data_IF_867999311298
#
_entry.id   IF_867999311298
#
_cell.length_a   1.000
_cell.length_b   1.000
_cell.length_c   1.000
_cell.angle_alpha   90.00
_cell.angle_beta   90.00
_cell.angle_gamma   90.00
#
_symmetry.space_group_name_H-M   'P 1'
#
loop_
_entity.id
_entity.type
_entity.pdbx_description
1 polymer ?
#
# COMPACT_ATOMS: atom_id res chain seq x y z
N UNK A 1 -26.29 13.25 -6.53
CA UNK A 1 -24.77 13.22 -6.40
C UNK A 1 -24.35 12.16 -5.51
N UNK A 2 -24.93 12.58 -3.94
CA UNK A 2 -23.79 11.77 -3.21
C UNK A 2 -23.90 10.45 -3.21
N UNK A 3 -24.52 9.71 -3.09
CA UNK A 3 -25.06 8.36 -3.61
C UNK A 3 -24.18 7.75 -4.65
N UNK A 4 -23.81 8.38 -5.59
CA UNK A 4 -23.01 8.12 -6.64
C UNK A 4 -21.27 8.39 -6.20
N UNK A 5 -21.28 9.13 -5.53
CA UNK A 5 -19.55 9.35 -4.65
C UNK A 5 -19.10 8.21 -3.55
N UNK A 6 -20.64 7.76 -3.15
CA UNK A 6 -20.37 6.78 -1.62
C UNK A 6 -20.23 5.46 -2.35
N UNK A 7 -20.50 5.70 -3.68
CA UNK A 7 -20.25 4.11 -4.39
C UNK A 7 -18.73 4.05 -4.73
N UNK A 8 -18.31 5.46 -5.12
CA UNK A 8 -16.97 4.86 -5.64
C UNK A 8 -15.97 5.37 -4.76
N UNK A 9 -16.16 5.68 -3.22
CA UNK A 9 -15.36 5.85 -2.04
C UNK A 9 -15.35 3.84 -1.98
N UNK A 10 -16.57 3.41 -1.74
CA UNK A 10 -16.40 1.90 -1.41
C UNK A 10 -15.82 0.91 -2.42
N UNK A 11 -15.89 1.77 -3.76
CA UNK A 11 -14.97 1.51 -4.68
C UNK A 11 -13.31 1.14 -4.65
N UNK A 12 -13.16 2.70 -4.28
CA UNK A 12 -11.82 2.96 -4.02
C UNK A 12 -11.34 2.05 -2.63
N UNK A 13 -12.30 2.02 -1.59
CA UNK A 13 -11.88 0.96 -0.25
C UNK A 13 -11.00 -0.05 -0.73
N UNK A 14 -11.81 -0.56 -1.85
CA UNK A 14 -11.71 -2.57 -1.81
C UNK A 14 -10.70 -2.25 -2.91
N UNK A 15 -10.03 -1.31 -3.83
CA UNK A 15 -8.74 -0.83 -4.22
C UNK A 15 -7.49 -1.07 -3.67
N UNK A 16 -7.72 0.27 -2.41
CA UNK A 16 -6.65 0.25 -1.23
C UNK A 16 -6.87 -1.50 -0.38
N UNK A 17 -7.16 -1.99 -0.24
CA UNK A 17 -7.09 -3.40 0.13
C UNK A 17 -6.71 -4.36 -0.35
N UNK A 18 -7.03 -4.07 -1.51
CA UNK A 18 -6.23 -5.19 -2.57
C UNK A 18 -4.70 -4.73 -2.79
N UNK A 19 -4.62 -3.76 -3.06
CA UNK A 19 -2.98 -3.08 -2.66
C UNK A 19 -2.33 -3.18 -1.63
N UNK A 20 -3.34 -3.31 -0.72
CA UNK A 20 -2.41 -3.41 0.57
C UNK A 20 -2.18 -5.20 0.91
N UNK A 21 -2.92 -5.86 0.33
CA UNK A 21 -2.60 -7.51 0.12
C UNK A 21 -1.34 -7.85 -0.75
N UNK A 22 -1.44 -7.12 -2.14
CA UNK A 22 -0.30 -7.05 -2.58
C UNK A 22 0.77 -6.63 -2.21
N UNK A 23 1.17 -5.23 -1.49
CA UNK A 23 2.01 -4.80 -0.84
C UNK A 23 2.79 -5.48 0.38
N UNK A 24 1.73 -5.76 0.89
CA UNK A 24 2.10 -7.03 1.98
C UNK A 24 2.59 -8.57 1.39
N UNK A 25 1.97 -9.18 0.11
CA UNK A 25 2.73 -10.31 -0.29
C UNK A 25 4.53 -9.92 -0.86
N UNK A 26 4.56 -8.51 -1.63
CA UNK A 26 5.74 -8.59 -2.26
C UNK A 26 7.06 -7.99 -1.12
N UNK A 27 6.36 -7.36 0.28
CA UNK A 27 7.54 -7.39 0.96
C UNK A 27 7.59 -8.84 1.72
N UNK A 28 6.65 -9.91 2.13
CA UNK A 28 6.71 -11.17 2.43
C UNK A 28 7.99 -11.68 1.31
N UNK A 29 7.96 -11.83 0.32
CA UNK A 29 8.50 -12.55 -0.70
C UNK A 29 10.13 -12.02 -0.53
N UNK A 30 10.10 -10.41 -0.34
CA UNK A 30 11.72 -9.74 -0.12
C UNK A 30 12.32 -10.33 0.91
N UNK A 31 11.18 -10.05 1.96
CA UNK A 31 12.11 -11.24 3.30
C UNK A 31 12.33 -12.30 3.34
N UNK A 32 11.85 -13.33 2.58
CA UNK A 32 12.15 -14.61 1.92
C UNK A 32 13.44 -14.61 1.93
N UNK A 33 13.92 -14.03 0.69
CA UNK A 33 14.81 -13.51 -0.26
C UNK A 33 16.59 -13.75 0.62
N UNK A 34 16.02 -12.41 1.40
CA UNK A 34 17.15 -12.00 2.34
C UNK A 34 16.96 -13.33 3.26
N UNK A 35 15.97 -13.69 3.88
CA UNK A 35 16.33 -15.16 4.80
C UNK A 35 17.28 -16.12 3.94
N UNK A 36 16.84 -16.15 2.97
CA UNK A 36 17.89 -17.61 1.89
C UNK A 36 19.16 -16.54 1.76
N UNK A 37 19.27 -15.67 1.64
CA UNK A 37 20.77 -14.60 1.40
C UNK A 37 21.39 -15.33 2.52
N UNK A 38 20.86 -14.85 3.54
CA UNK A 38 21.77 -14.93 5.31
C UNK A 38 22.12 -16.39 5.73
N UNK A 39 20.79 -16.90 4.84
CA UNK A 39 21.20 -19.19 5.01
C UNK A 39 21.98 -18.89 4.26
N UNK A 40 22.34 -18.94 3.39
CA UNK A 40 23.71 -18.88 2.37
C UNK A 40 25.03 -18.50 3.05
N UNK A 41 24.95 -17.07 3.46
CA UNK A 41 26.27 -16.80 4.10
C UNK A 41 26.60 -17.71 5.24
N UNK A 42 25.41 -18.03 6.07
CA UNK A 42 25.47 -19.04 7.16
C UNK A 42 26.08 -20.60 6.84
N UNK A 43 25.64 -20.68 5.68
CA UNK A 43 26.19 -22.06 5.14
C UNK A 43 27.70 -21.85 4.82
N UNK A 44 28.02 -20.73 4.05
CA UNK A 44 29.50 -21.08 3.98
C UNK A 44 30.14 -20.86 4.97
N UNK A 45 29.76 -20.02 6.36
CA UNK A 45 30.77 -20.33 7.45
C UNK A 45 31.08 -21.22 7.59
N UNK A 46 29.93 -22.33 7.86
CA UNK A 46 30.07 -23.82 8.57
C UNK A 46 30.68 -24.32 7.61
N UNK A 47 30.69 -24.79 6.00
CA UNK A 47 31.62 -25.64 5.68
C UNK A 47 33.11 -25.06 5.49
N UNK A 48 33.42 -23.50 5.95
CA UNK A 48 34.74 -23.21 5.91
C UNK A 48 35.19 -23.82 7.44
N UNK A 49 34.52 -23.57 8.38
CA UNK A 49 34.15 -24.31 9.64
C UNK A 49 34.60 -25.85 9.44
N UNK A 50 34.53 -26.46 8.86
CA UNK A 50 34.55 -27.92 8.74
C UNK A 50 35.53 -28.45 7.56
N UNK A 51 36.34 -27.25 7.11
CA UNK A 51 37.15 -27.32 6.01
C UNK A 51 38.70 -28.01 7.19
N UNK A 52 39.13 -29.11 6.96
CA UNK A 52 40.20 -30.17 7.22
C UNK A 52 41.60 -29.38 6.62
N UNK A 53 41.55 -28.77 5.46
CA UNK A 53 42.92 -28.74 5.36
C UNK A 53 42.99 -29.56 4.19
N UNK A 54 42.93 -30.82 4.09
CA UNK A 54 43.33 -31.99 3.16
C UNK A 54 43.06 -31.49 1.02
N UNK A 55 43.98 -31.82 0.79
CA UNK A 55 43.41 -31.89 -1.04
C UNK A 55 42.30 -32.01 -1.28
N UNK A 56 41.68 -33.32 -0.64
CA UNK A 56 40.44 -34.06 -1.30
C UNK A 56 39.14 -32.71 -0.99
N UNK A 57 39.03 -32.36 0.56
CA UNK A 57 38.50 -31.24 1.43
C UNK A 57 38.38 -29.86 0.62
N UNK A 58 39.64 -29.34 -0.01
CA UNK A 58 39.60 -28.57 -0.64
C UNK A 58 39.26 -28.50 -1.80
N UNK A 59 39.17 -29.39 -3.45
CA UNK A 59 38.09 -29.65 -4.15
C UNK A 59 36.81 -29.53 -4.27
N UNK A 60 36.21 -30.23 -2.92
CA UNK A 60 34.99 -30.41 -2.58
C UNK A 60 34.51 -29.03 -1.84
N UNK A 61 35.59 -28.12 -1.32
CA UNK A 61 35.61 -26.80 -0.72
C UNK A 61 35.32 -25.43 -1.43
N UNK A 62 35.92 -26.18 -2.57
CA UNK A 62 35.77 -25.51 -4.24
C UNK A 62 35.08 -25.94 -4.60
N UNK A 63 34.33 -26.54 -5.17
CA UNK A 63 32.97 -26.90 -5.66
C UNK A 63 31.48 -26.04 -5.39
N UNK A 64 31.69 -26.31 -3.98
CA UNK A 64 30.72 -25.90 -2.86
C UNK A 64 30.69 -24.48 -2.73
N UNK A 65 31.41 -23.44 -2.83
CA UNK A 65 31.89 -22.26 -3.03
C UNK A 65 31.53 -21.70 -4.35
N UNK A 66 31.42 -22.49 -5.51
CA UNK A 66 31.44 -22.02 -6.97
C UNK A 66 29.43 -21.83 -6.70
N UNK A 67 28.59 -22.98 -5.98
CA UNK A 67 27.58 -23.51 -6.54
C UNK A 67 26.91 -22.36 -5.55
N UNK A 68 27.57 -21.77 -4.58
CA UNK A 68 26.93 -20.61 -3.58
C UNK A 68 27.04 -19.64 -3.93
N UNK A 69 28.28 -18.93 -4.63
CA UNK A 69 28.49 -17.61 -5.72
C UNK A 69 27.26 -17.57 -6.72
N UNK A 70 26.99 -18.85 -7.68
CA UNK A 70 26.21 -18.58 -8.46
C UNK A 70 25.16 -18.56 -7.83
N UNK A 71 24.41 -19.01 -6.65
CA UNK A 71 23.23 -19.11 -5.88
C UNK A 71 23.18 -17.30 -5.47
N UNK A 72 24.06 -16.60 -4.65
CA UNK A 72 24.15 -15.48 -4.11
C UNK A 72 23.79 -14.37 -5.59
N UNK A 73 24.64 -14.69 -6.72
CA UNK A 73 24.04 -14.12 -8.13
C UNK A 73 22.78 -13.96 -8.30
N UNK A 74 21.96 -14.89 -8.35
CA UNK A 74 20.53 -15.27 -8.40
C UNK A 74 19.38 -14.55 -7.31
N UNK A 75 19.81 -14.90 -6.20
CA UNK A 75 19.46 -14.17 -4.82
C UNK A 75 19.67 -12.76 -4.92
N UNK A 76 20.53 -12.19 -5.35
CA UNK A 76 20.73 -10.92 -5.84
C UNK A 76 20.00 -10.33 -6.67
N UNK A 77 19.42 -11.17 -8.28
CA UNK A 77 18.67 -10.21 -8.89
C UNK A 77 17.27 -10.94 -8.97
N UNK A 78 17.08 -11.48 -7.71
CA UNK A 78 15.64 -11.99 -7.75
C UNK A 78 15.40 -10.79 -6.17
N UNK A 79 16.07 -10.73 -5.86
CA UNK A 79 15.90 -9.27 -4.45
C UNK A 79 15.79 -7.79 -5.25
N UNK A 80 16.41 -7.70 -6.17
CA UNK A 80 16.26 -6.48 -6.66
C UNK A 80 14.68 -6.65 -7.95
N UNK A 81 14.41 -7.60 -8.09
CA UNK A 81 13.07 -7.58 -8.90
C UNK A 81 11.85 -7.52 -7.45
N UNK A 82 12.08 -8.02 -6.64
CA UNK A 82 11.31 -7.82 -5.09
C UNK A 82 11.35 -6.45 -4.86
N UNK A 83 12.17 -5.83 -4.75
CA UNK A 83 12.54 -4.33 -4.04
C UNK A 83 11.77 -3.83 -4.81
N UNK A 84 12.13 -4.18 -6.26
CA UNK A 84 10.92 -2.67 -7.27
C UNK A 84 9.73 -3.12 -7.42
N UNK A 85 9.47 -4.53 -7.20
CA UNK A 85 7.63 -4.50 -6.90
C UNK A 85 7.27 -4.13 -6.18
N UNK A 86 7.73 -4.62 -4.82
CA UNK A 86 7.60 -3.63 -3.53
C UNK A 86 6.95 -2.20 -3.07
N UNK A 87 8.74 -1.55 -4.02
CA UNK A 87 8.42 -0.55 -4.39
C UNK A 87 6.74 0.26 -5.42
N UNK A 88 6.78 -0.58 -5.87
CA UNK A 88 5.62 -0.32 -7.26
C UNK A 88 4.37 0.21 -6.87
N UNK A 89 4.15 -1.25 -5.67
CA UNK A 89 3.47 -1.42 -5.01
C UNK A 89 2.46 -0.69 -3.80
N UNK A 90 4.34 -0.12 -3.35
CA UNK A 90 3.81 1.23 -2.43
C UNK A 90 3.23 2.53 -3.12
N UNK A 91 4.10 3.02 -4.04
CA UNK A 91 3.34 3.69 -4.58
C UNK A 91 2.07 3.81 -4.93
N UNK A 92 1.66 2.15 -5.91
CA UNK A 92 0.47 1.97 -6.29
C UNK A 92 -0.94 2.43 -4.83
N UNK A 93 -0.61 1.96 -3.99
CA UNK A 93 -1.56 1.91 -2.55
C UNK A 93 -1.64 3.36 -2.36
N UNK A 94 -0.41 4.13 -2.50
CA UNK A 94 0.01 5.77 -1.61
C UNK A 94 -1.00 6.65 -2.81
N UNK A 95 -1.26 6.39 -4.04
CA UNK A 95 -2.11 6.50 -5.05
C UNK A 95 -3.11 6.74 -5.08
N UNK A 96 -3.75 5.21 -4.47
CA UNK A 96 -5.14 4.57 -4.51
C UNK A 96 -5.45 5.48 -3.11
N UNK A 97 -5.00 5.63 -2.39
CA UNK A 97 -4.83 6.34 -1.08
C UNK A 97 -5.23 7.97 -1.00
N UNK A 98 -3.90 7.79 -1.97
CA UNK A 98 -4.78 9.85 -2.10
C UNK A 98 -5.93 9.85 -3.39
N UNK A 99 -6.73 9.13 -3.74
CA UNK A 99 -7.91 9.21 -4.75
C UNK A 99 -8.85 8.89 -3.65
N UNK A 100 -8.95 7.86 -2.66
CA UNK A 100 -9.61 7.46 -1.48
C UNK A 100 -9.99 8.96 -1.07
N UNK A 101 -9.05 9.82 -0.47
CA UNK A 101 -9.17 10.68 0.59
C UNK A 101 -9.56 12.13 -0.14
N UNK A 102 -9.42 11.89 -1.47
CA UNK A 102 -9.74 13.32 -2.64
C UNK A 102 -11.74 13.00 -2.60
N UNK A 103 -11.96 11.80 -2.64
CA UNK A 103 -13.36 11.51 -3.02
C UNK A 103 -14.05 11.67 -1.61
N UNK A 104 -13.38 11.09 -0.56
CA UNK A 104 -13.91 11.35 0.91
C UNK A 104 -14.06 12.65 1.22
N UNK A 105 -13.15 13.80 0.71
CA UNK A 105 -13.05 15.34 0.62
C UNK A 105 -14.66 16.01 0.00
N UNK A 106 -14.39 15.76 -1.07
CA UNK A 106 -15.78 16.08 -2.21
C UNK A 106 -17.08 16.46 -1.48
N UNK A 107 -16.60 14.63 -0.65
CA UNK A 107 -18.68 13.91 -0.41
C UNK A 107 -18.90 14.42 1.04
N UNK A 108 -17.80 15.14 1.76
CA UNK A 108 -17.90 16.40 2.93
C UNK A 108 -17.84 17.70 2.22
N UNK A 109 -17.37 17.89 1.38
CA UNK A 109 -18.20 19.23 0.70
C UNK A 109 -19.36 19.48 0.14
N UNK A 110 -19.91 18.25 -0.71
CA UNK A 110 -20.98 17.76 -1.09
C UNK A 110 -22.31 18.00 0.08
N UNK A 111 -22.05 17.56 1.38
CA UNK A 111 -22.79 17.39 2.67
C UNK A 111 -22.89 18.83 3.15
N UNK A 112 -21.60 19.38 3.08
CA UNK A 112 -21.86 20.62 3.95
C UNK A 112 -22.40 21.69 3.02
N UNK A 113 -22.57 21.69 1.51
CA UNK A 113 -23.16 23.05 0.31
C UNK A 113 -24.71 22.44 0.97
N UNK A 114 -25.31 21.24 0.47
CA UNK A 114 -26.24 20.61 1.16
C UNK A 114 -27.18 21.18 2.18
N UNK A 115 -26.43 20.69 3.21
CA UNK A 115 -27.09 21.25 4.85
C UNK A 115 -27.16 22.94 4.41
N UNK A 116 -26.26 23.82 3.86
CA UNK A 116 -26.04 25.30 4.13
C UNK A 116 -27.20 25.98 2.82
N UNK A 117 -27.63 24.76 1.86
CA UNK A 117 -29.23 24.82 1.11
C UNK A 117 -30.08 24.83 1.63
N UNK A 118 -30.36 23.60 2.73
CA UNK A 118 -31.72 23.78 3.58
C UNK A 118 -31.70 24.72 4.25
N UNK A 119 -30.41 24.96 5.09
CA UNK A 119 -30.53 26.72 6.84
C UNK A 119 -31.12 27.48 5.58
N UNK A 120 -30.53 27.85 4.35
CA UNK A 120 -30.94 29.04 3.25
C UNK A 120 -32.79 29.14 2.83
N UNK A 121 -32.74 27.37 2.59
CA UNK A 121 -34.50 27.59 2.32
C UNK A 121 -35.34 27.90 3.94
N UNK A 122 -34.93 26.98 4.58
CA UNK A 122 -35.73 27.25 6.02
C UNK A 122 -35.66 28.57 6.36
N UNK A 123 -34.69 29.61 6.10
CA UNK A 123 -34.56 30.84 7.02
C UNK A 123 -35.08 31.67 6.11
N UNK A 124 -35.10 31.66 4.39
CA UNK A 124 -36.07 32.22 3.12
C UNK A 124 -37.56 32.24 3.78
N UNK A 125 -37.89 30.94 4.09
CA UNK A 125 -39.45 30.09 4.20
C UNK A 125 -39.64 31.14 5.68
N UNK A 126 -38.90 31.36 6.46
CA UNK A 126 -39.32 31.98 8.10
C UNK A 126 -39.59 33.57 8.20
N UNK A 127 -38.50 34.37 7.02
CA UNK A 127 -38.55 35.49 6.72
C UNK A 127 -39.74 35.83 6.01
N UNK A 128 -40.29 34.82 5.26
CA UNK A 128 -41.40 35.24 4.11
C UNK A 128 -42.64 35.50 5.21
N UNK A 129 -42.73 34.01 6.11
CA UNK A 129 -43.53 34.39 7.25
C UNK A 129 -43.83 34.61 7.94
N UNK A 130 -42.72 35.90 8.52
CA UNK A 130 -42.61 36.52 9.45
C UNK A 130 -43.26 38.16 8.61
N UNK A 131 -43.03 37.99 7.86
CA UNK A 131 -43.28 39.33 6.60
C UNK A 131 -44.68 39.49 6.37
N UNK A 132 -45.12 38.59 6.06
CA UNK A 132 -46.76 38.53 5.95
C UNK A 132 -47.62 38.38 7.08
N UNK A 133 -47.03 37.93 8.07
CA UNK A 133 -47.77 38.17 9.76
C UNK A 133 -47.65 39.67 10.32
N UNK A 134 -46.80 40.08 10.32
CA UNK A 134 -46.15 41.27 10.15
C UNK A 134 -47.29 42.62 9.63
N UNK A 135 -47.39 42.48 8.08
CA UNK A 135 -48.29 43.06 7.19
C UNK A 135 -49.74 42.50 7.36
N UNK A 136 -50.25 41.58 8.33
CA UNK A 136 -51.62 41.82 8.42
C UNK A 136 -52.34 42.08 9.53
N UNK A 137 -51.18 42.41 10.78
CA UNK A 137 -51.16 43.44 11.99
C UNK A 137 -51.50 45.11 11.78
N UNK A 138 -51.19 45.85 10.75
CA UNK A 138 -50.86 47.00 10.33
C UNK A 138 -52.58 46.88 9.21
#
# INVERSE_FOLDING_TARGET
MSKTLETLIKRAQKDVDALAIEMRRALETRNEILAEMASCEASIEAEASMFDGSPMAGLGFAAFLDRQKLRKVNLDEALKLADQAHLDCQKAINRAFAELKRLEQLLEQHKLRERQEIQKREQAAFDERSSQMFGRQG
#
